data_IF_485487918531
#
_entry.id   IF_485487918531
#
_cell.length_a   1.000
_cell.length_b   1.000
_cell.length_c   1.000
_cell.angle_alpha   90.00
_cell.angle_beta   90.00
_cell.angle_gamma   90.00
#
_symmetry.space_group_name_H-M   'P 1'
#
loop_
_entity.id
_entity.type
_entity.pdbx_description
1 polymer ?
#
# COMPACT_ATOMS: atom_id res chain seq x y z
N UNK A 1 19.96 -21.42 -2.95
CA UNK A 1 18.74 -20.47 -2.53
C UNK A 1 18.82 -19.07 -1.88
N UNK A 2 18.24 -18.54 -2.87
CA UNK A 2 18.32 -17.04 -2.84
C UNK A 2 17.05 -16.46 -1.87
N UNK A 3 17.52 -15.98 -0.29
CA UNK A 3 16.24 -15.27 0.51
C UNK A 3 16.06 -13.95 -0.24
N UNK A 4 14.39 -14.31 -0.03
CA UNK A 4 13.67 -12.97 -0.26
C UNK A 4 13.77 -12.35 1.39
N UNK A 5 13.70 -10.79 1.18
CA UNK A 5 13.68 -9.46 2.16
C UNK A 5 12.32 -9.68 2.15
N UNK A 6 11.59 -9.58 3.30
CA UNK A 6 10.13 -8.87 3.69
C UNK A 6 9.83 -7.71 2.34
N UNK A 7 10.22 -6.88 2.17
CA UNK A 7 10.13 -6.03 1.24
C UNK A 7 10.21 -6.06 -0.06
N UNK A 8 11.55 -7.11 -0.31
CA UNK A 8 11.10 -7.77 -1.69
C UNK A 8 10.08 -8.32 -2.10
N UNK A 9 9.42 -9.66 -1.07
CA UNK A 9 8.48 -10.09 -1.11
C UNK A 9 6.61 -9.78 -1.58
N UNK A 10 6.94 -8.13 -0.45
CA UNK A 10 5.66 -7.37 -0.97
C UNK A 10 5.75 -6.60 -2.28
N UNK A 11 7.23 -6.29 -2.83
CA UNK A 11 7.17 -5.94 -3.91
C UNK A 11 6.50 -6.71 -5.32
N UNK A 12 6.83 -7.88 -4.83
CA UNK A 12 6.83 -8.91 -6.23
C UNK A 12 5.37 -9.09 -5.70
N UNK A 13 4.24 -9.56 -5.02
CA UNK A 13 3.52 -9.54 -4.58
C UNK A 13 2.29 -8.51 -4.97
N UNK A 14 2.63 -7.14 -4.88
CA UNK A 14 1.86 -6.16 -5.47
C UNK A 14 2.41 -5.87 -7.31
N UNK A 15 3.30 -6.58 -7.84
CA UNK A 15 3.22 -6.36 -9.65
C UNK A 15 2.70 -7.19 -9.63
N UNK A 16 2.47 -8.75 -9.20
CA UNK A 16 2.26 -9.53 -9.85
C UNK A 16 0.46 -9.62 -9.66
N UNK A 17 -0.30 -9.00 -8.85
CA UNK A 17 -1.90 -8.70 -8.53
C UNK A 17 -2.72 -8.30 -9.25
N UNK A 18 -4.11 -8.52 -9.71
CA UNK A 18 -4.58 -8.07 -10.59
C UNK A 18 -5.43 -6.74 -9.98
N UNK A 19 -5.26 -6.97 -8.78
CA UNK A 19 -6.36 -6.06 -7.70
C UNK A 19 -5.73 -5.52 -6.85
N UNK A 20 -6.21 -4.14 -6.23
CA UNK A 20 -4.80 -3.35 -5.28
C UNK A 20 -5.13 -4.59 -3.61
N UNK A 21 -4.38 -4.49 -2.84
CA UNK A 21 -4.56 -5.08 -2.04
C UNK A 21 -4.23 -4.72 -0.41
N UNK A 22 -4.98 -4.31 0.63
CA UNK A 22 -4.14 -3.93 2.09
C UNK A 22 -3.63 -4.68 2.70
N UNK A 23 -2.80 -3.30 3.58
CA UNK A 23 -2.53 -4.30 4.40
C UNK A 23 -2.45 -5.08 4.83
N UNK A 24 -3.63 -5.83 5.38
CA UNK A 24 -4.32 -6.86 6.02
C UNK A 24 -4.12 -7.86 5.05
N UNK A 25 -4.31 -7.54 3.94
CA UNK A 25 -4.40 -8.82 2.70
C UNK A 25 -2.88 -8.94 2.46
N UNK A 26 -1.79 -8.28 2.45
CA UNK A 26 -0.80 -8.32 1.66
C UNK A 26 -0.10 -9.83 3.10
N UNK A 27 -0.61 -8.64 4.55
CA UNK A 27 0.21 -9.87 5.55
C UNK A 27 -0.65 -11.56 5.50
N UNK A 28 -1.87 -11.64 5.09
CA UNK A 28 -2.47 -12.96 4.69
C UNK A 28 -2.06 -13.56 3.75
N UNK A 29 -1.62 -13.09 2.71
CA UNK A 29 -1.38 -13.70 1.45
C UNK A 29 -0.19 -14.43 1.87
N UNK A 30 1.53 -13.38 2.20
CA UNK A 30 2.19 -13.97 2.33
C UNK A 30 2.65 -14.26 3.68
N UNK A 31 1.73 -14.55 4.52
CA UNK A 31 1.73 -15.10 5.93
C UNK A 31 3.17 -14.79 6.37
N UNK A 32 2.76 -13.37 6.94
CA UNK A 32 3.78 -12.65 7.42
C UNK A 32 3.64 -12.82 8.89
N UNK A 33 5.08 -12.71 9.83
CA UNK A 33 4.77 -12.23 11.18
C UNK A 33 5.12 -11.22 11.46
N UNK A 34 4.49 -9.97 11.14
CA UNK A 34 4.96 -8.52 10.99
C UNK A 34 3.88 -7.26 11.92
N UNK A 35 3.57 -6.54 11.85
CA UNK A 35 2.29 -5.74 12.25
C UNK A 35 2.20 -4.62 10.78
N UNK A 36 0.41 -4.10 11.03
CA UNK A 36 0.39 -3.51 9.65
C UNK A 36 1.53 -2.31 9.50
N UNK A 37 1.69 -1.66 10.83
CA UNK A 37 2.70 -0.52 11.05
C UNK A 37 3.73 -0.74 10.11
N UNK A 38 4.46 -2.32 10.40
CA UNK A 38 5.58 -2.32 9.99
C UNK A 38 5.61 -2.51 8.30
N UNK A 39 4.46 -3.09 7.79
CA UNK A 39 3.94 -2.81 6.16
C UNK A 39 3.91 -1.92 5.72
N UNK A 40 3.06 -0.66 6.32
CA UNK A 40 3.35 0.52 5.89
C UNK A 40 4.74 1.21 5.83
N UNK A 41 5.20 0.73 6.90
CA UNK A 41 7.03 1.64 6.66
C UNK A 41 7.66 0.57 5.65
N UNK A 42 6.93 -0.32 5.27
CA UNK A 42 7.77 -1.07 3.89
C UNK A 42 7.43 -0.74 3.07
N UNK A 43 6.10 -0.36 2.59
CA UNK A 43 5.16 0.61 1.35
C UNK A 43 6.00 1.78 1.54
N UNK A 44 6.48 2.73 2.20
CA UNK A 44 6.59 3.53 1.93
C UNK A 44 8.09 3.62 1.84
N UNK A 45 9.21 2.84 1.92
CA UNK A 45 10.08 2.36 1.37
C UNK A 45 10.49 1.78 -0.12
N UNK A 46 9.21 0.99 -0.31
CA UNK A 46 8.99 0.96 -1.82
C UNK A 46 8.50 1.57 -3.06
N UNK A 47 7.22 3.15 -2.22
CA UNK A 47 7.08 3.62 -2.47
C UNK A 47 8.20 4.86 -3.29
N UNK A 48 9.16 5.02 -2.89
CA UNK A 48 10.93 5.76 -3.13
C UNK A 48 11.55 4.69 -3.92
N UNK A 49 11.60 3.41 -3.51
CA UNK A 49 12.47 2.57 -4.75
C UNK A 49 12.17 1.77 -5.80
N UNK A 50 11.26 1.45 -5.91
CA UNK A 50 10.53 0.88 -7.00
C UNK A 50 10.61 1.68 -8.31
N UNK A 51 11.10 3.30 -8.50
CA UNK A 51 11.21 3.29 -9.63
C UNK A 51 12.48 3.48 -9.88
N UNK A 52 13.52 3.56 -9.34
CA UNK A 52 14.67 3.05 -9.26
C UNK A 52 15.16 1.56 -9.56
N UNK A 53 14.95 1.08 -8.77
CA UNK A 53 14.51 -0.39 -9.30
C UNK A 53 14.31 -1.21 -10.58
N UNK A 54 13.60 -0.46 -10.53
CA UNK A 54 12.78 -0.93 -12.24
C UNK A 54 13.22 0.14 -13.83
N UNK A 55 13.88 0.85 -13.20
CA UNK A 55 14.41 1.91 -14.50
C UNK A 55 13.05 2.95 -14.76
N UNK A 56 12.41 3.39 -13.58
CA UNK A 56 11.41 4.00 -13.79
C UNK A 56 10.35 3.31 -14.52
N UNK A 57 9.78 2.37 -14.86
CA UNK A 57 8.98 1.03 -15.73
C UNK A 57 7.74 1.36 -14.72
N UNK A 58 7.82 1.51 -13.34
CA UNK A 58 7.02 0.73 -12.50
C UNK A 58 6.70 1.64 -11.17
N UNK A 59 5.48 1.88 -10.83
CA UNK A 59 5.14 2.74 -9.54
C UNK A 59 4.51 2.29 -8.89
N UNK A 60 4.50 2.63 -7.53
CA UNK A 60 3.48 1.95 -6.11
C UNK A 60 2.54 2.82 -6.40
N UNK A 61 1.12 2.77 -6.52
CA UNK A 61 -0.45 3.55 -6.61
C UNK A 61 -0.76 2.92 -5.89
N UNK A 62 -1.14 3.79 -5.16
CA UNK A 62 -2.22 3.83 -3.45
C UNK A 62 -4.06 3.52 -4.08
N UNK A 63 -4.78 2.91 -3.81
CA UNK A 63 -6.49 3.66 -3.93
C UNK A 63 -6.46 4.00 -2.17
N UNK A 64 -7.08 5.82 -2.27
CA UNK A 64 -6.50 6.42 -0.99
C UNK A 64 -7.63 6.10 -0.16
N UNK A 65 -7.36 6.00 1.22
CA UNK A 65 -8.71 5.43 2.31
C UNK A 65 -9.66 6.40 2.03
N UNK A 66 -11.00 5.57 2.71
CA UNK A 66 -12.15 6.51 2.77
C UNK A 66 -13.22 6.39 3.68
N UNK A 67 -14.08 7.47 4.83
CA UNK A 67 -14.78 6.91 5.53
C UNK A 67 -15.76 6.36 5.19
N UNK A 68 -16.08 5.58 5.99
CA UNK A 68 -17.39 4.55 6.07
C UNK A 68 -18.61 5.31 6.27
N UNK A 69 -18.46 6.18 7.26
CA UNK A 69 -19.20 7.07 7.64
C UNK A 69 -20.00 8.06 6.75
N UNK A 70 -18.86 8.67 6.21
CA UNK A 70 -19.33 10.41 5.33
C UNK A 70 -19.15 9.95 3.81
N UNK A 71 -18.29 8.73 3.21
CA UNK A 71 -17.93 8.96 2.18
C UNK A 71 -16.47 10.01 1.50
N UNK A 72 -16.47 10.80 2.73
CA UNK A 72 -14.60 11.57 2.90
C UNK A 72 -14.00 10.57 2.14
N UNK A 73 -12.82 10.84 1.06
CA UNK A 73 -11.85 10.22 0.31
C UNK A 73 -10.53 11.12 0.61
N UNK A 74 -9.40 10.49 1.38
CA UNK A 74 -8.10 10.96 1.65
C UNK A 74 -7.42 11.48 0.37
N UNK A 75 -7.74 11.89 -0.51
CA UNK A 75 -6.96 12.09 -2.25
C UNK A 75 -5.38 13.04 -1.78
N UNK A 76 -5.74 13.04 -0.53
CA UNK A 76 -4.03 14.47 -0.75
C UNK A 76 -3.30 13.35 0.26
N UNK A 77 -3.52 12.51 0.47
CA UNK A 77 -2.80 11.70 1.41
C UNK A 77 -0.84 11.22 0.64
N UNK A 78 -0.19 11.81 1.07
CA UNK A 78 1.30 11.67 0.22
C UNK A 78 2.16 10.40 0.70
N UNK A 79 1.40 9.37 1.79
CA UNK A 79 2.09 8.66 2.05
C UNK A 79 1.17 7.26 2.41
N UNK A 80 2.05 6.04 2.29
CA UNK A 80 1.22 4.89 2.80
C UNK A 80 0.82 4.71 4.33
N UNK A 81 -0.64 5.18 4.52
CA UNK A 81 -1.11 5.14 6.07
C UNK A 81 -2.37 5.32 5.93
N UNK A 82 -3.14 4.56 7.44
CA UNK A 82 -4.29 4.42 7.60
C UNK A 82 -4.53 5.48 8.22
N UNK A 83 -5.58 7.00 7.96
CA UNK A 83 -5.99 7.85 8.89
C UNK A 83 -6.37 6.84 10.07
N UNK A 84 -6.61 7.42 11.33
CA UNK A 84 -7.30 7.07 12.64
C UNK A 84 -9.03 7.93 12.52
N UNK A 85 -9.12 8.79 12.14
CA UNK A 85 -9.99 10.15 12.09
C UNK A 85 -10.41 10.60 11.03
N UNK A 86 -12.30 10.28 10.51
CA UNK A 86 -12.33 11.53 9.55
C UNK A 86 -12.51 12.68 9.54
N UNK A 87 -11.52 13.88 8.60
CA UNK A 87 -11.43 15.36 9.51
C UNK A 87 -12.95 16.06 9.09
N UNK A 88 -13.81 15.12 8.49
CA UNK A 88 -15.13 16.11 7.99
C UNK A 88 -16.29 15.59 8.81
N UNK A 89 -15.97 14.34 9.61
CA UNK A 89 -16.96 13.85 10.33
C UNK A 89 -16.73 12.98 11.66
N UNK A 90 -15.52 13.41 11.80
CA UNK A 90 -14.84 12.19 13.23
C UNK A 90 -15.20 10.91 13.04
N UNK A 91 -15.41 10.38 12.31
CA UNK A 91 -15.58 9.15 12.71
C UNK A 91 -14.34 8.55 12.46
N UNK A 92 -14.05 7.03 12.97
CA UNK A 92 -13.35 6.00 12.90
C UNK A 92 -13.35 5.06 11.92
N UNK A 93 -14.53 4.96 11.42
CA UNK A 93 -14.52 3.89 10.69
C UNK A 93 -14.15 3.92 9.17
N UNK A 94 -12.60 4.16 8.82
CA UNK A 94 -11.96 4.42 7.94
C UNK A 94 -11.47 2.92 6.89
N UNK A 95 -12.21 3.25 5.87
CA UNK A 95 -11.63 1.75 4.85
C UNK A 95 -10.10 2.19 4.47
N UNK A 96 -8.95 1.13 4.78
CA UNK A 96 -7.92 1.10 4.92
C UNK A 96 -7.12 1.68 2.99
N UNK A 97 -6.31 1.60 2.72
CA UNK A 97 -5.69 2.03 1.95
C UNK A 97 -5.52 0.80 1.30
N UNK A 98 -5.47 0.62 -0.31
CA UNK A 98 -5.10 -0.66 -1.02
C UNK A 98 -4.06 -0.12 -2.02
N UNK A 99 -3.21 -1.23 -2.08
CA UNK A 99 -1.98 -1.12 -3.01
C UNK A 99 -1.47 -1.70 -4.00
N UNK A 100 -0.88 -1.73 -4.92
CA UNK A 100 -0.46 -2.18 -6.39
C UNK A 100 0.63 -1.86 -7.12
N UNK A 101 1.34 -2.23 -7.53
CA UNK A 101 2.37 -1.81 -8.62
C UNK A 101 2.19 -1.90 -10.08
N UNK A 102 2.35 -0.59 -10.89
CA UNK A 102 1.52 -0.50 -11.98
C UNK A 102 2.90 -0.39 -12.70
N UNK A 103 2.68 -0.79 -14.38
CA UNK A 103 3.84 -0.16 -15.49
C UNK A 103 3.49 0.61 -15.39
N UNK A 104 4.22 1.89 -15.42
CA UNK A 104 3.96 3.37 -16.23
C UNK A 104 4.26 3.41 -17.84
N UNK A 105 3.40 3.68 -18.65
CA UNK A 105 3.52 3.60 -20.23
C UNK A 105 3.78 4.78 -19.94
N UNK A 106 4.61 4.80 -21.84
CA UNK A 106 4.91 6.51 -22.07
C UNK A 106 4.14 6.69 -23.19
#
# INVERSE_FOLDING_TARGET
>A
MTYQTTREKIMELLISTETPLTVEEIISVLSLKTTPKEVYEHLEHIAKSVRRIYNNTRVLVMVPPECRSCGYVFKDLEKPKKPSKCPKCRSEKIKPPAFKIVRIQD
#
